data_IF_199964389104
#
_entry.id   IF_199964389104
#
_cell.length_a   1.000
_cell.length_b   1.000
_cell.length_c   1.000
_cell.angle_alpha   90.00
_cell.angle_beta   90.00
_cell.angle_gamma   90.00
#
_symmetry.space_group_name_H-M   'P 1'
#
loop_
_entity.id
_entity.type
_entity.pdbx_description
1 polymer ?
#
# COMPACT_ATOMS: atom_id res chain seq x y z
N UNK A 1 -11.85 -12.84 8.02
CA UNK A 1 -11.97 -11.79 6.93
C UNK A 1 -12.26 -9.88 7.01
N UNK A 2 -13.15 -10.22 7.45
CA UNK A 2 -14.19 -9.14 7.77
C UNK A 2 -13.40 -7.90 8.38
N UNK A 3 -12.75 -8.49 9.68
CA UNK A 3 -12.16 -7.01 10.24
C UNK A 3 -10.50 -6.53 9.57
N UNK A 4 -9.84 -7.62 8.77
CA UNK A 4 -8.99 -7.43 8.18
C UNK A 4 -8.92 -5.93 7.18
N UNK A 5 -10.26 -6.72 5.99
CA UNK A 5 -10.87 -5.81 5.34
C UNK A 5 -11.12 -4.38 5.89
N UNK A 6 -11.72 -4.47 6.95
CA UNK A 6 -12.26 -3.48 7.39
C UNK A 6 -11.51 -2.07 7.81
N UNK A 7 -10.08 -2.40 8.70
CA UNK A 7 -8.77 -2.33 8.67
C UNK A 7 -8.03 -1.68 7.90
N UNK A 8 -8.23 -2.73 6.73
CA UNK A 8 -7.64 -1.87 5.64
C UNK A 8 -8.40 -0.37 4.87
N UNK A 9 -10.22 -0.42 4.57
CA UNK A 9 -10.83 1.03 4.39
C UNK A 9 -10.60 1.85 5.72
N UNK A 10 -10.43 1.33 6.98
CA UNK A 10 -10.42 2.48 7.83
C UNK A 10 -8.64 3.31 7.23
N UNK A 11 -7.86 2.95 7.61
CA UNK A 11 -6.56 2.78 6.98
C UNK A 11 -6.40 3.62 5.80
N UNK A 12 -7.37 3.34 4.69
CA UNK A 12 -7.21 4.59 3.62
C UNK A 12 -7.99 5.65 4.02
N UNK A 13 -8.90 5.64 4.71
CA UNK A 13 -9.58 7.06 5.22
C UNK A 13 -8.54 7.72 6.21
N UNK A 14 -7.84 7.27 7.31
CA UNK A 14 -6.92 7.89 7.93
C UNK A 14 -5.90 8.56 7.02
N UNK A 15 -5.56 7.87 6.34
CA UNK A 15 -4.18 8.30 5.36
C UNK A 15 -4.78 9.42 4.44
N UNK A 16 -5.52 9.32 4.16
CA UNK A 16 -6.27 10.58 3.18
C UNK A 16 -6.63 11.18 3.95
N UNK A 17 -6.97 11.27 5.45
CA UNK A 17 -7.30 12.30 5.99
C UNK A 17 -5.75 13.08 6.60
N UNK A 18 -4.91 12.22 7.06
CA UNK A 18 -3.06 12.78 7.09
C UNK A 18 -2.79 13.49 6.35
N UNK A 19 -2.49 12.84 5.09
CA UNK A 19 -2.48 13.89 3.47
C UNK A 19 -3.33 14.57 3.31
N UNK A 20 -4.49 15.15 3.83
CA UNK A 20 -5.42 16.69 3.39
C UNK A 20 -4.87 17.50 4.20
N UNK A 21 -4.71 16.91 5.69
CA UNK A 21 -4.10 18.10 6.93
C UNK A 21 -2.42 18.50 6.46
N UNK A 22 -2.05 17.77 5.78
CA UNK A 22 -0.87 18.72 5.20
C UNK A 22 -0.91 18.98 3.97
N UNK A 23 -2.10 19.33 3.20
CA UNK A 23 -2.12 20.15 1.71
C UNK A 23 -1.57 18.58 0.52
N UNK A 24 -1.56 17.50 1.47
CA UNK A 24 -1.66 16.67 0.05
C UNK A 24 -2.85 16.06 -0.63
N UNK A 25 -2.61 15.81 -2.00
CA UNK A 25 -3.74 15.13 -2.87
C UNK A 25 -4.04 13.58 -2.42
N UNK A 26 -5.41 13.34 -1.96
CA UNK A 26 -5.39 11.71 -1.87
C UNK A 26 -4.62 10.77 -2.63
N UNK A 27 -5.03 9.39 -2.27
CA UNK A 27 -4.00 8.71 -2.88
C UNK A 27 -5.29 7.56 -3.39
N UNK A 28 -5.08 7.16 -4.61
CA UNK A 28 -6.27 6.34 -5.88
C UNK A 28 -5.79 4.70 -5.03
N UNK A 29 -6.56 4.28 -4.55
CA UNK A 29 -6.19 2.44 -4.59
C UNK A 29 -6.64 2.17 -5.95
N UNK A 30 -5.23 0.90 -6.21
CA UNK A 30 -5.65 0.66 -7.43
C UNK A 30 -5.54 -1.14 -6.79
N UNK A 31 -6.32 -1.75 -7.61
CA UNK A 31 -6.17 -3.34 -7.36
C UNK A 31 -4.98 -4.09 -7.29
N UNK A 32 -4.66 -4.14 -8.41
CA UNK A 32 -2.60 -5.16 -8.15
C UNK A 32 -2.27 -4.51 -7.10
N UNK A 33 -1.87 -3.28 -6.40
CA UNK A 33 -1.00 -2.79 -5.74
C UNK A 33 -2.05 -3.65 -3.71
N UNK A 34 -3.14 -3.49 -4.03
CA UNK A 34 -4.35 -4.06 -2.72
C UNK A 34 -3.29 -5.38 -3.18
N UNK A 35 -3.89 -6.21 -4.08
CA UNK A 35 -3.41 -7.63 -4.28
C UNK A 35 -2.41 -8.21 -3.81
N UNK A 36 -0.79 -6.87 -4.21
CA UNK A 36 0.68 -7.38 -3.96
C UNK A 36 0.62 -7.07 -2.48
N UNK A 37 -0.12 -6.15 -1.77
CA UNK A 37 0.16 -5.81 -0.71
C UNK A 37 -0.88 -6.75 0.51
N UNK A 38 -2.07 -7.48 -0.16
CA UNK A 38 -2.47 -8.31 0.89
C UNK A 38 -1.71 -9.61 0.75
N UNK A 39 -0.96 -9.95 -0.29
CA UNK A 39 0.16 -11.19 -0.48
C UNK A 39 1.14 -10.89 0.39
N UNK A 40 1.61 -9.99 0.17
CA UNK A 40 2.60 -9.73 1.33
C UNK A 40 2.53 -9.80 2.41
N UNK A 41 1.62 -9.11 3.35
CA UNK A 41 0.99 -9.32 4.66
C UNK A 41 0.96 -10.50 5.23
N UNK A 42 0.28 -11.56 3.92
CA UNK A 42 0.33 -12.96 4.26
C UNK A 42 1.67 -13.68 4.35
N UNK A 43 2.44 -13.52 3.64
CA UNK A 43 3.85 -13.61 4.00
C UNK A 43 4.75 -13.05 4.95
N UNK A 44 4.43 -12.08 5.67
CA UNK A 44 5.02 -11.60 6.81
C UNK A 44 4.48 -12.63 7.96
N UNK A 45 2.80 -12.84 7.64
CA UNK A 45 2.60 -13.27 8.81
C UNK A 45 3.08 -14.97 8.31
N UNK A 46 3.33 -15.58 7.33
CA UNK A 46 3.85 -16.56 7.84
C UNK A 46 5.48 -16.78 8.03
N UNK A 47 5.90 -15.96 8.09
CA UNK A 47 7.54 -15.00 8.68
C UNK A 47 7.34 -14.98 10.20
N UNK A 48 5.88 -14.77 10.86
CA UNK A 48 5.90 -14.31 12.08
C UNK A 48 6.75 -12.85 12.49
N UNK A 49 7.36 -12.33 11.53
CA UNK A 49 8.07 -10.98 11.30
C UNK A 49 7.85 -9.96 10.34
N UNK A 50 8.07 -9.00 10.32
CA UNK A 50 7.87 -7.86 9.27
C UNK A 50 9.78 -7.27 8.81
N UNK A 51 9.58 -7.71 7.44
CA UNK A 51 10.52 -7.18 6.51
C UNK A 51 10.47 -6.77 5.64
N UNK A 52 11.28 -5.65 4.94
CA UNK A 52 11.27 -5.44 3.20
C UNK A 52 11.78 -6.68 2.59
N UNK A 53 12.46 -7.07 2.76
CA UNK A 53 13.50 -7.87 2.49
C UNK A 53 12.80 -9.60 2.08
N UNK A 54 12.00 -9.78 1.60
CA UNK A 54 11.06 -11.09 1.42
C UNK A 54 10.36 -11.13 0.55
N UNK A 55 10.69 -12.29 -0.50
CA UNK A 55 9.63 -12.27 -1.91
C UNK A 55 9.68 -11.17 -3.03
N UNK A 56 11.46 -10.74 -3.16
CA UNK A 56 11.62 -9.45 -3.50
C UNK A 56 11.86 -7.94 -2.82
N UNK A 57 11.70 -6.71 -3.90
CA UNK A 57 12.14 -5.91 -3.17
C UNK A 57 10.83 -5.03 -3.35
N UNK A 58 10.59 -3.58 -2.76
CA UNK A 58 9.06 -3.00 -2.79
C UNK A 58 9.16 -2.44 -4.07
N UNK A 59 9.89 -2.40 -5.35
CA UNK A 59 10.34 -1.90 -6.36
C UNK A 59 9.53 -3.06 -7.28
N UNK A 60 10.07 -4.22 -6.82
CA UNK A 60 9.22 -5.44 -7.77
C UNK A 60 7.21 -5.98 -7.28
N UNK A 61 7.61 -5.29 -6.24
CA UNK A 61 5.95 -5.55 -5.75
C UNK A 61 5.18 -4.36 -6.37
N UNK A 62 5.36 -3.07 -6.62
CA UNK A 62 4.63 -2.42 -7.54
C UNK A 62 4.76 -2.29 -8.67
N UNK A 63 5.25 -3.06 -9.42
CA UNK A 63 5.23 -3.36 -10.91
C UNK A 63 3.77 -3.29 -11.34
N UNK A 64 3.52 -2.64 -12.65
CA UNK A 64 4.61 -1.97 -13.19
C UNK A 64 4.67 -0.33 -12.68
N UNK A 65 4.45 -0.58 -11.85
CA UNK A 65 4.24 1.25 -11.34
C UNK A 65 5.47 1.60 -11.08
N UNK A 66 5.90 2.95 -11.12
CA UNK A 66 7.49 3.83 -10.81
C UNK A 66 6.97 4.42 -9.35
N UNK A 67 7.96 4.66 -8.74
CA UNK A 67 8.41 5.32 -7.78
C UNK A 67 7.93 4.48 -6.46
N UNK A 68 8.04 3.29 -6.15
CA UNK A 68 7.94 2.66 -5.12
C UNK A 68 8.24 3.13 -3.69
N UNK A 69 6.71 3.27 -2.96
CA UNK A 69 7.27 3.02 -1.39
C UNK A 69 6.54 2.25 -0.85
N UNK A 70 6.73 1.47 0.09
CA UNK A 70 6.25 0.69 1.70
C UNK A 70 6.23 1.18 2.76
N UNK A 71 5.38 0.85 3.75
CA UNK A 71 5.41 1.12 4.79
C UNK A 71 4.72 -0.19 5.61
N UNK A 72 5.49 -0.79 6.46
CA UNK A 72 4.90 -2.19 7.38
C UNK A 72 4.54 -1.70 8.84
N UNK A 73 3.46 -2.63 9.15
CA UNK A 73 3.30 -2.37 10.60
C UNK A 73 2.89 -3.71 11.17
N UNK A 74 3.57 -4.28 12.55
CA UNK A 74 2.84 -5.72 12.79
C UNK A 74 2.14 -4.94 14.36
N UNK A 75 1.10 -4.96 14.86
CA UNK A 75 0.06 -4.50 16.06
C UNK A 75 -0.78 -5.65 16.31
N UNK A 76 -1.07 -6.09 17.39
CA UNK A 76 -1.89 -6.74 18.15
C UNK A 76 -3.17 -5.76 17.52
N UNK A 77 -4.22 -6.97 17.36
CA UNK A 77 -5.60 -6.63 17.42
C UNK A 77 -6.44 -6.38 18.78
N UNK A 78 -6.86 -4.84 18.93
CA UNK A 78 -7.49 -4.25 19.87
C UNK A 78 -7.92 -3.21 19.36
N UNK A 79 -8.97 -3.52 20.19
CA UNK A 79 -10.38 -2.24 19.20
C UNK A 79 -11.12 -2.37 17.88
N UNK A 80 -11.64 -1.29 17.97
CA UNK A 80 -12.22 -1.34 16.38
C UNK A 80 -11.53 -1.33 15.40
N UNK A 81 -11.82 -1.84 13.94
CA UNK A 81 -10.98 -1.82 13.02
C UNK A 81 -10.22 -0.38 12.95
N UNK A 82 -11.07 1.03 12.94
CA UNK A 82 -10.75 2.60 12.81
C UNK A 82 -10.01 2.96 14.15
N UNK A 83 -9.93 1.94 15.38
CA UNK A 83 -8.70 2.33 16.30
C UNK A 83 -7.49 1.64 15.63
N UNK A 84 -7.20 1.02 15.32
CA UNK A 84 -6.01 -0.22 14.79
C UNK A 84 -5.77 1.28 13.72
N UNK A 85 -6.45 1.79 12.61
CA UNK A 85 -6.27 2.51 11.58
C UNK A 85 -5.81 3.91 12.01
N UNK A 86 -6.05 4.27 12.80
CA UNK A 86 -5.92 5.81 13.38
C UNK A 86 -4.46 5.63 14.58
N UNK A 87 -4.39 4.46 15.38
CA UNK A 87 -2.87 4.40 15.94
C UNK A 87 -1.80 3.96 14.83
N UNK A 88 -2.03 3.01 13.83
CA UNK A 88 -0.96 2.81 12.73
C UNK A 88 -0.37 4.18 12.05
N UNK A 89 -1.74 4.85 11.82
CA UNK A 89 -1.16 6.41 10.84
C UNK A 89 -0.42 7.16 11.96
N UNK A 90 -1.29 7.38 13.08
CA UNK A 90 -0.18 8.35 14.13
C UNK A 90 1.23 7.60 14.18
N UNK A 91 1.52 6.32 14.33
CA UNK A 91 2.47 5.73 14.60
C UNK A 91 3.51 5.73 13.12
N UNK A 92 2.94 5.94 12.00
CA UNK A 92 3.88 5.59 10.83
C UNK A 92 4.11 7.57 10.61
N UNK A 93 3.30 8.50 11.07
CA UNK A 93 3.35 9.47 11.26
C UNK A 93 4.31 10.43 12.35
N UNK A 94 4.93 9.88 13.20
CA UNK A 94 6.23 9.93 14.06
C UNK A 94 7.15 9.63 13.60
N UNK A 95 7.11 8.65 12.77
CA UNK A 95 8.13 8.13 12.22
C UNK A 95 8.72 8.40 10.94
N UNK A 96 10.19 9.12 11.14
CA UNK A 96 10.78 9.88 9.84
C UNK A 96 10.30 9.11 8.20
N UNK A 97 10.90 7.88 8.46
CA UNK A 97 10.81 6.16 7.23
C UNK A 97 9.16 6.86 6.64
N UNK A 98 8.73 6.10 7.72
CA UNK A 98 7.08 6.13 7.32
C UNK A 98 6.00 7.92 7.03
N UNK A 99 6.46 8.35 7.72
CA UNK A 99 6.10 9.19 7.24
C UNK A 99 6.45 10.59 6.00
N UNK A 100 8.16 9.79 5.66
CA UNK A 100 8.38 10.48 4.20
C UNK A 100 7.24 9.86 3.34
N UNK A 101 7.05 8.71 3.17
CA UNK A 101 6.22 8.06 2.00
C UNK A 101 4.48 8.13 2.41
N UNK A 102 4.34 8.32 3.77
CA UNK A 102 2.66 8.48 3.90
C UNK A 102 2.20 10.27 3.06
N UNK A 103 3.40 10.73 3.33
CA UNK A 103 3.32 12.12 2.74
C UNK A 103 3.59 12.58 1.35
N UNK A 104 4.51 11.54 0.81
CA UNK A 104 5.08 12.23 -0.84
C UNK A 104 4.29 12.64 -1.72
N UNK A 105 4.35 13.38 -2.10
CA UNK A 105 3.74 14.41 -3.10
C UNK A 105 3.85 13.23 -4.46
N UNK A 106 4.93 12.71 -4.44
CA UNK A 106 5.22 12.20 -6.16
C UNK A 106 3.89 10.72 -5.93
N UNK A 107 3.22 10.34 -5.13
CA UNK A 107 2.85 9.19 -4.73
C UNK A 107 1.33 9.75 -5.32
N UNK A 108 0.64 8.65 -6.22
CA UNK A 108 -0.58 9.17 -6.71
C UNK A 108 -1.48 7.84 -6.46
N UNK A 109 -0.69 6.72 -6.34
CA UNK A 109 -1.25 5.23 -6.18
C UNK A 109 -1.04 5.01 -5.02
N UNK A 110 -2.20 4.12 -3.97
CA UNK A 110 -1.69 2.74 -3.10
C UNK A 110 -2.78 1.54 -3.09
N UNK A 111 -1.75 0.89 -2.56
CA UNK A 111 -2.24 -0.72 -2.02
C UNK A 111 -2.22 -0.98 -0.66
N UNK A 112 -3.55 -1.54 0.04
CA UNK A 112 -3.21 -1.75 1.54
C UNK A 112 -3.87 -3.33 2.03
N UNK A 113 -2.94 -3.71 2.48
CA UNK A 113 -3.32 -5.23 2.38
C UNK A 113 -2.93 -5.42 4.25
N UNK A 114 -3.88 -6.14 4.69
CA UNK A 114 -4.30 -6.50 6.08
C UNK A 114 -4.43 -8.02 6.07
N UNK A 115 -3.39 -8.81 7.07
CA UNK A 115 -3.96 -10.41 7.25
C UNK A 115 -3.49 -10.60 8.69
N UNK A 116 -4.54 -10.93 9.37
CA UNK A 116 -4.48 -11.28 10.65
C UNK A 116 -3.91 -12.88 10.69
N UNK A 117 -3.10 -12.84 11.72
CA UNK A 117 -2.27 -14.22 12.13
C UNK A 117 -2.16 -14.39 13.92
N UNK A 118 -2.51 -15.33 14.58
CA UNK A 118 -2.55 -15.38 16.02
C UNK A 118 -2.53 -13.81 16.28
N UNK A 119 -3.62 -13.41 16.30
CA UNK A 119 -4.00 -11.95 17.17
C UNK A 119 -3.52 -11.07 16.66
N UNK A 120 -2.36 -11.08 15.89
CA UNK A 120 -1.51 -10.08 15.17
C UNK A 120 -2.19 -9.62 14.22
N UNK A 121 -1.88 -8.43 13.68
CA UNK A 121 -2.21 -7.78 12.02
C UNK A 121 -0.88 -7.24 11.72
N UNK A 122 -0.59 -8.19 10.68
CA UNK A 122 0.35 -7.80 9.53
C UNK A 122 -0.03 -6.79 8.73
N UNK A 123 0.31 -5.42 8.19
CA UNK A 123 0.20 -4.08 7.70
C UNK A 123 0.70 -4.03 6.30
N UNK A 124 0.45 -3.68 5.27
CA UNK A 124 1.52 -3.15 4.26
C UNK A 124 0.23 -2.85 3.66
N UNK A 125 1.31 -1.18 3.47
CA UNK A 125 1.06 -0.13 2.17
C UNK A 125 1.74 0.38 0.99
N UNK A 126 1.66 -0.07 0.24
CA UNK A 126 2.29 -0.19 -0.84
C UNK A 126 1.69 1.05 -1.67
N UNK A 127 3.11 2.06 -2.08
CA UNK A 127 2.43 2.94 -2.41
C UNK A 127 3.27 3.11 -4.33
N UNK A 128 2.68 4.06 -5.28
CA UNK A 128 3.38 4.16 -6.21
C UNK A 128 2.96 5.63 -7.02
N UNK A 129 3.78 6.19 -7.68
CA UNK A 129 3.68 7.14 -8.57
C UNK A 129 2.57 7.27 -9.95
N UNK A 130 3.08 7.59 -11.11
CA UNK A 130 2.65 7.58 -12.05
C UNK A 130 2.36 5.94 -12.84
N UNK A 131 1.04 5.74 -13.17
CA UNK A 131 0.93 4.50 -14.02
C UNK A 131 1.89 4.70 -14.94
N UNK A 132 3.19 3.30 -15.78
CA UNK A 132 3.30 3.63 -16.79
C UNK A 132 2.63 3.86 -17.88
N UNK A 133 3.12 4.38 -18.84
CA UNK A 133 2.09 5.06 -20.19
C UNK A 133 1.77 3.38 -20.66
N UNK A 134 0.55 2.84 -20.71
CA UNK A 134 0.24 1.84 -21.57
C UNK A 134 1.17 2.52 -23.15
N UNK A 135 2.44 2.35 -23.71
CA UNK A 135 2.04 1.99 -24.93
C UNK A 135 1.40 1.10 -25.72
N UNK A 136 0.71 1.86 -26.23
CA UNK A 136 -0.25 1.59 -27.53
C UNK A 136 0.14 0.40 -28.08
N UNK A 137 0.63 -0.72 -28.36
CA UNK A 137 1.18 -1.43 -29.56
C UNK A 137 1.54 -0.84 -30.37
N UNK A 138 2.66 -0.61 -30.97
CA UNK A 138 3.26 0.30 -32.24
C UNK A 138 2.87 -0.56 -33.58
N UNK A 139 1.71 -1.55 -33.58
CA UNK A 139 1.38 -3.24 -34.11
C UNK A 139 0.23 -2.59 -35.01
N UNK A 140 -0.02 -1.54 -35.01
CA UNK A 140 -1.45 -0.67 -36.10
C UNK A 140 -1.47 -0.43 -37.10
N UNK A 141 -0.03 0.09 -37.22
CA UNK A 141 0.30 0.73 -39.01
C UNK A 141 0.95 -0.28 -39.58
N UNK A 142 0.33 -1.52 -39.94
CA UNK A 142 1.13 -2.37 -41.00
C UNK A 142 0.02 -3.13 -42.19
N UNK A 143 -1.07 -2.08 -41.94
CA UNK A 143 -2.34 -2.97 -43.03
C UNK A 143 -3.00 -1.68 -43.90
N UNK A 144 -1.83 -0.81 -44.61
CA UNK A 144 -2.15 0.39 -45.29
C UNK A 144 -1.37 0.36 -46.53
N UNK A 145 -0.56 -0.90 -46.86
CA UNK A 145 -0.34 -0.90 -48.12
C UNK A 145 -0.24 -2.43 -48.58
N UNK A 146 -1.11 -2.64 -49.21
CA UNK A 146 -2.00 -4.06 -49.83
C UNK A 146 -2.59 -3.61 -50.86
#
# INVERSE_FOLDING_TARGET
>A
MHFAEAVARDLHHATTDARQRDGRSELTPEQPLIDAAIQYARSLSDLGHITHDHRGSPASRVRPYRQPGENLACVQRRGSPEDVANYVVKKWLRSKPHRENLLNNSFSYHGIGVWESSGELYIVQLYAGRKPLRRYAADAVSSIRG
#
